data_IF_804253450762
#
_entry.id   IF_804253450762
#
_cell.length_a   1.000
_cell.length_b   1.000
_cell.length_c   1.000
_cell.angle_alpha   90.00
_cell.angle_beta   90.00
_cell.angle_gamma   90.00
#
_symmetry.space_group_name_H-M   'P 1'
#
loop_
_entity.id
_entity.type
_entity.pdbx_description
1 polymer ?
#
# COMPACT_ATOMS: atom_id res chain seq x y z
N UNK A 1 8.97 -17.33 7.33
CA UNK A 1 7.79 -16.74 7.48
C UNK A 1 7.99 -15.22 8.13
N UNK A 2 7.65 -14.04 7.60
CA UNK A 2 8.43 -12.92 8.35
C UNK A 2 6.73 -11.95 8.39
N UNK A 3 6.50 -11.98 9.21
CA UNK A 3 4.71 -11.33 9.23
C UNK A 3 4.69 -9.99 10.61
N UNK A 4 4.60 -9.14 10.54
CA UNK A 4 4.14 -8.29 11.81
C UNK A 4 2.49 -8.32 11.68
N UNK A 5 2.25 -8.22 13.05
CA UNK A 5 0.96 -8.49 13.57
C UNK A 5 0.16 -7.05 13.85
N UNK A 6 -1.21 -7.07 14.17
CA UNK A 6 -1.92 -5.81 14.15
C UNK A 6 -2.36 -5.00 12.88
N UNK A 7 -2.58 -3.70 12.93
CA UNK A 7 -3.22 -3.13 12.19
C UNK A 7 -1.94 -2.71 10.72
N UNK A 8 -0.73 -2.14 11.53
CA UNK A 8 0.77 -1.43 11.30
C UNK A 8 1.00 -2.25 10.50
N UNK A 9 0.58 -3.88 11.07
CA UNK A 9 1.61 -4.83 9.96
C UNK A 9 1.41 -5.31 9.04
N UNK A 10 -0.38 -4.77 8.47
CA UNK A 10 -0.91 -5.35 7.43
C UNK A 10 -0.43 -5.75 6.16
N UNK A 11 0.80 -4.40 5.89
CA UNK A 11 1.76 -4.07 4.63
C UNK A 11 2.44 -5.30 4.18
N UNK A 12 3.20 -6.20 5.55
CA UNK A 12 3.91 -7.02 5.32
C UNK A 12 3.30 -8.23 4.83
N UNK A 13 1.80 -8.28 5.02
CA UNK A 13 1.24 -9.59 4.65
C UNK A 13 1.40 -9.53 3.21
N UNK A 14 1.63 -8.47 2.46
CA UNK A 14 1.37 -8.09 1.10
C UNK A 14 3.33 -7.89 0.45
N UNK A 15 3.37 -7.19 1.19
CA UNK A 15 5.03 -6.83 0.90
C UNK A 15 5.85 -8.82 0.81
N UNK A 16 5.89 -9.52 1.70
CA UNK A 16 6.41 -10.43 1.48
C UNK A 16 6.05 -10.95 -0.35
N UNK A 17 5.43 -11.18 -1.36
CA UNK A 17 5.50 -11.76 -2.31
C UNK A 17 6.45 -10.76 -3.39
N UNK A 18 7.07 -9.63 -2.93
CA UNK A 18 7.74 -8.99 -3.61
C UNK A 18 9.27 -9.80 -3.38
N UNK A 19 9.27 -10.88 -2.17
CA UNK A 19 10.75 -11.25 -1.86
C UNK A 19 10.45 -12.72 -2.66
N UNK A 20 11.56 -12.75 -3.59
CA UNK A 20 11.56 -14.44 -3.73
C UNK A 20 11.89 -15.94 -2.79
N UNK A 21 12.40 -15.05 -1.49
CA UNK A 21 12.62 -15.45 -0.50
C UNK A 21 11.54 -15.79 1.10
N UNK A 22 10.51 -15.11 0.61
CA UNK A 22 9.20 -15.43 1.49
C UNK A 22 8.41 -16.57 1.47
N UNK A 23 8.32 -17.69 2.13
CA UNK A 23 7.91 -18.78 2.05
C UNK A 23 6.14 -18.45 1.84
N UNK A 24 5.77 -18.03 3.16
CA UNK A 24 4.30 -17.62 2.27
C UNK A 24 3.23 -16.58 3.57
N UNK A 25 2.24 -16.34 3.40
CA UNK A 25 1.34 -15.11 4.17
C UNK A 25 0.47 -15.75 4.13
N UNK A 26 -0.51 -15.11 5.41
CA UNK A 26 -1.65 -15.59 5.66
C UNK A 26 -2.47 -14.52 5.96
N UNK A 27 -4.26 -15.40 5.28
CA UNK A 27 -4.81 -14.58 4.91
C UNK A 27 -6.66 -15.29 5.97
N UNK A 28 -7.44 -14.70 5.71
CA UNK A 28 -9.21 -14.88 6.45
C UNK A 28 -9.82 -15.52 5.16
N UNK A 29 -10.54 -16.63 5.47
CA UNK A 29 -11.17 -17.11 4.40
C UNK A 29 -12.12 -16.45 4.24
N UNK A 30 -13.01 -15.30 4.80
CA UNK A 30 -13.88 -14.58 4.43
C UNK A 30 -13.61 -13.35 5.25
N UNK A 31 -14.67 -11.85 4.38
CA UNK A 31 -14.29 -10.45 4.95
C UNK A 31 -14.96 -10.85 6.70
N UNK A 32 -16.16 -11.56 6.57
CA UNK A 32 -17.10 -11.33 7.51
C UNK A 32 -17.04 -12.47 8.94
N UNK A 33 -15.59 -13.60 8.23
CA UNK A 33 -15.43 -14.00 9.79
C UNK A 33 -14.82 -13.89 11.11
N UNK A 34 -14.92 -14.43 11.75
CA UNK A 34 -14.10 -13.59 13.02
C UNK A 34 -12.33 -13.54 13.12
N UNK A 35 -11.94 -12.21 12.77
CA UNK A 35 -10.54 -12.27 12.39
C UNK A 35 -10.26 -12.64 13.62
N UNK A 36 -9.24 -14.04 13.17
CA UNK A 36 -8.52 -14.41 14.89
C UNK A 36 -7.28 -13.83 15.10
N UNK A 37 -6.92 -12.77 14.49
CA UNK A 37 -5.89 -11.50 14.93
C UNK A 37 -6.32 -9.89 13.97
N UNK A 38 -6.32 -8.95 14.70
CA UNK A 38 -6.32 -7.60 14.12
C UNK A 38 -5.40 -7.33 12.96
N UNK A 39 -5.37 -6.18 11.54
CA UNK A 39 -5.13 -6.88 10.86
C UNK A 39 -4.63 -7.96 9.44
N UNK A 40 -6.09 -8.95 9.72
CA UNK A 40 -5.76 -9.67 8.54
C UNK A 40 -6.66 -9.58 7.22
N UNK A 41 -5.75 -9.62 6.14
CA UNK A 41 -6.48 -9.50 4.98
C UNK A 41 -7.58 -11.12 4.32
N UNK A 42 -8.65 -10.51 4.04
CA UNK A 42 -9.18 -11.78 3.38
C UNK A 42 -8.66 -12.79 2.00
N UNK A 43 -8.70 -13.65 1.69
CA UNK A 43 -8.29 -14.81 0.20
C UNK A 43 -8.85 -13.47 -0.37
N UNK A 44 -10.41 -13.29 -0.84
CA UNK A 44 -10.77 -12.49 -1.33
C UNK A 44 -10.26 -11.23 -1.69
N UNK A 45 -9.73 -10.43 -0.63
CA UNK A 45 -9.41 -9.24 -0.94
C UNK A 45 -7.58 -9.20 -1.41
N UNK A 46 -6.73 -10.26 -0.88
CA UNK A 46 -5.66 -10.85 -1.25
C UNK A 46 -5.57 -11.13 -3.10
N UNK A 47 -6.94 -11.77 -3.37
CA UNK A 47 -6.41 -12.30 -4.92
C UNK A 47 -7.10 -11.39 -5.84
N UNK A 48 -8.28 -10.50 -5.19
CA UNK A 48 -9.03 -9.91 -6.27
C UNK A 48 -8.66 -8.47 -6.17
N UNK A 49 -8.56 -8.10 -5.04
CA UNK A 49 -7.82 -6.35 -4.37
C UNK A 49 -6.22 -6.01 -4.75
N UNK A 50 -6.10 -6.85 -4.15
CA UNK A 50 -4.67 -6.86 -4.00
C UNK A 50 -3.78 -7.54 -5.16
N UNK A 51 -4.35 -8.80 -5.46
CA UNK A 51 -3.89 -9.33 -6.94
C UNK A 51 -2.21 -9.99 -6.50
N UNK A 52 -2.16 -10.69 -5.25
CA UNK A 52 -0.74 -10.91 -5.02
C UNK A 52 0.00 -12.13 -5.75
N UNK A 53 -0.64 -12.84 -6.75
CA UNK A 53 -0.20 -13.53 -7.33
C UNK A 53 0.54 -13.29 -8.51
N UNK A 54 0.18 -11.67 -8.69
CA UNK A 54 0.98 -11.17 -9.86
C UNK A 54 1.75 -10.44 -9.26
N UNK A 55 2.00 -9.64 -8.28
CA UNK A 55 3.25 -9.17 -7.36
C UNK A 55 4.93 -9.95 -7.36
N UNK A 56 5.41 -9.52 -7.70
CA UNK A 56 6.93 -9.81 -7.88
C UNK A 56 8.33 -9.02 -7.78
N UNK A 57 9.51 -9.23 -7.91
CA UNK A 57 10.52 -8.54 -8.04
C UNK A 57 10.48 -7.10 -8.13
N UNK A 58 10.04 -6.76 -9.24
CA UNK A 58 9.66 -5.65 -9.98
C UNK A 58 8.62 -4.87 -9.77
N UNK A 59 7.54 -5.50 -9.25
CA UNK A 59 6.74 -4.44 -8.84
C UNK A 59 6.42 -3.30 -8.28
N UNK A 60 5.98 -2.37 -8.91
CA UNK A 60 6.18 -0.87 -7.82
C UNK A 60 5.00 -1.07 -6.84
N UNK A 61 5.64 -0.56 -5.34
CA UNK A 61 4.75 -0.30 -4.60
C UNK A 61 4.38 1.23 -4.30
N UNK A 62 2.92 1.84 -4.12
CA UNK A 62 2.72 2.62 -3.46
C UNK A 62 2.02 2.27 -2.06
N UNK A 63 2.17 3.49 -1.04
CA UNK A 63 1.24 3.11 0.36
C UNK A 63 0.17 4.02 0.10
N UNK A 64 -0.94 3.05 0.32
CA UNK A 64 -2.44 3.71 1.13
C UNK A 64 -1.85 4.20 2.24
N UNK A 65 -2.01 5.92 2.84
CA UNK A 65 -1.33 5.73 4.50
C UNK A 65 -2.57 6.14 5.17
N UNK A 66 -2.96 4.91 5.95
CA UNK A 66 -4.58 5.82 6.75
C UNK A 66 -4.42 5.43 8.08
N UNK A 67 -5.10 6.09 9.14
CA UNK A 67 -5.83 5.42 10.34
C UNK A 67 -6.28 3.79 10.12
N UNK A 68 -7.35 4.08 9.21
CA UNK A 68 -8.02 2.72 8.78
C UNK A 68 -7.60 2.67 7.23
N UNK A 69 -6.51 2.14 7.09
CA UNK A 69 -6.15 1.25 5.70
C UNK A 69 -6.98 0.16 5.22
N UNK A 70 -7.34 -0.80 6.42
CA UNK A 70 -8.43 -1.73 6.00
C UNK A 70 -9.23 -1.86 5.32
N UNK A 71 -9.11 -2.34 3.89
CA UNK A 71 -10.48 -2.42 3.06
C UNK A 71 -10.91 -1.55 2.75
N UNK A 72 -9.88 0.27 2.62
CA UNK A 72 -10.37 1.49 1.98
C UNK A 72 -10.61 1.07 0.65
N UNK A 73 -11.82 1.85 0.59
CA UNK A 73 -12.37 1.52 -1.18
C UNK A 73 -11.34 2.53 -2.05
N UNK A 74 -10.31 3.33 -1.79
CA UNK A 74 -9.53 4.10 -2.60
C UNK A 74 -8.31 3.03 -2.95
N UNK A 75 -8.30 2.09 -2.07
CA UNK A 75 -7.27 1.27 -2.62
C UNK A 75 -7.51 0.03 -3.56
N UNK A 76 -8.97 -0.48 -3.63
CA UNK A 76 -9.83 -1.15 -4.15
C UNK A 76 -9.56 -0.85 -5.72
N UNK A 77 -10.24 0.77 -6.11
CA UNK A 77 -10.15 1.41 -7.25
C UNK A 77 -8.78 1.71 -7.73
N UNK A 78 -7.98 2.13 -6.65
CA UNK A 78 -6.70 2.32 -7.26
C UNK A 78 -6.16 0.81 -7.94
N UNK A 79 -5.91 -0.32 -7.66
CA UNK A 79 -5.50 -1.74 -7.88
C UNK A 79 -6.35 -2.07 -9.26
N UNK A 80 -7.88 -1.81 -8.89
CA UNK A 80 -8.67 -2.01 -10.10
C UNK A 80 -8.27 -1.55 -11.19
N UNK A 81 -8.13 0.40 -11.17
CA UNK A 81 -6.87 0.83 -12.58
C UNK A 81 -6.04 0.89 -13.09
N UNK A 82 -5.18 0.15 -12.11
CA UNK A 82 -3.62 -0.28 -12.54
C UNK A 82 -4.13 -1.84 -12.94
N UNK A 83 -4.52 -2.91 -12.95
CA UNK A 83 -4.70 -3.85 -13.45
C UNK A 83 -5.48 -3.38 -14.49
N UNK A 84 -6.65 -2.60 -14.53
CA UNK A 84 -6.85 -2.58 -16.16
C UNK A 84 -6.31 -2.41 -17.14
N UNK A 85 -5.17 -1.33 -16.97
CA UNK A 85 -4.28 -0.86 -17.82
C UNK A 85 -3.00 -1.86 -17.85
N UNK A 86 -2.80 -2.56 -17.10
CA UNK A 86 -1.59 -3.60 -17.37
C UNK A 86 -0.08 -2.71 -16.43
N UNK A 87 -0.77 -2.42 -15.79
CA UNK A 87 0.49 -1.51 -14.69
C UNK A 87 1.13 -2.63 -13.50
N UNK A 88 2.13 -2.58 -13.58
CA UNK A 88 2.59 -3.47 -12.66
C UNK A 88 3.04 -3.27 -11.46
N UNK A 89 2.10 -2.55 -11.03
CA UNK A 89 2.43 -1.41 -9.89
C UNK A 89 1.30 -1.91 -8.34
N UNK A 90 1.02 -1.75 -7.03
CA UNK A 90 0.66 -2.03 -5.95
C UNK A 90 0.21 -1.12 -5.34
N UNK A 91 -0.96 -0.69 -4.81
CA UNK A 91 -1.27 0.26 -3.70
C UNK A 91 -1.72 -0.70 -2.75
N UNK A 92 -0.97 -0.09 -1.76
CA UNK A 92 -1.03 -1.04 -0.61
C UNK A 92 -1.03 -0.40 0.52
N UNK A 93 -1.79 -0.74 1.24
CA UNK A 93 -2.24 -0.31 3.01
C UNK A 93 -1.22 -0.45 3.74
N UNK A 94 -0.80 1.03 4.38
CA UNK A 94 -0.16 1.77 5.29
C UNK A 94 -0.76 1.80 6.65
N UNK A 95 -1.56 1.31 7.79
CA UNK A 95 -2.31 1.91 8.63
C UNK A 95 -0.85 2.37 9.63
N UNK A 96 -1.61 3.27 10.04
CA UNK A 96 -1.02 4.10 11.77
C UNK A 96 -1.97 4.03 12.86
N UNK A 97 -1.35 4.14 13.98
CA UNK A 97 -1.99 4.79 14.98
C UNK A 97 -2.54 5.84 15.20
N UNK A 98 -3.62 5.90 15.90
CA UNK A 98 -3.82 7.49 16.16
C UNK A 98 -3.48 8.51 16.80
N UNK A 99 -3.03 9.47 16.77
CA UNK A 99 -1.66 10.70 17.36
C UNK A 99 -0.52 10.29 16.93
N UNK A 100 0.04 8.82 16.15
CA UNK A 100 1.41 8.63 15.07
C UNK A 100 1.46 9.07 13.67
N UNK A 101 0.73 9.63 13.72
CA UNK A 101 0.56 10.69 12.47
C UNK A 101 1.63 12.17 12.16
N UNK A 102 2.70 11.59 12.95
CA UNK A 102 3.37 12.74 12.69
C UNK A 102 4.24 12.56 11.68
N UNK A 103 4.25 14.02 10.75
CA UNK A 103 4.71 13.81 9.32
C UNK A 103 6.02 13.33 9.30
N UNK A 104 6.70 13.48 10.35
CA UNK A 104 8.19 12.67 10.30
C UNK A 104 8.59 11.56 10.35
N UNK A 105 7.55 10.64 11.06
CA UNK A 105 7.78 9.19 11.36
C UNK A 105 7.30 8.34 9.87
N UNK A 106 6.41 9.03 9.53
CA UNK A 106 5.46 8.46 8.00
C UNK A 106 6.71 8.50 6.81
N UNK A 107 7.03 9.84 6.69
CA UNK A 107 8.15 10.00 6.07
C UNK A 107 9.40 8.65 6.30
N UNK A 108 10.05 8.78 7.33
CA UNK A 108 10.37 7.77 7.71
C UNK A 108 10.24 6.05 7.20
N UNK A 109 8.67 5.80 7.25
CA UNK A 109 8.42 4.52 7.09
C UNK A 109 8.14 4.33 5.15
N UNK A 110 8.24 5.50 4.79
CA UNK A 110 8.19 5.58 3.34
C UNK A 110 10.03 5.47 2.67
N UNK A 111 10.83 6.03 3.54
CA UNK A 111 12.25 5.65 3.26
C UNK A 111 12.56 4.27 3.62
N UNK A 112 12.24 3.62 4.12
CA UNK A 112 12.43 2.22 4.70
C UNK A 112 11.79 1.21 3.86
N UNK A 113 10.37 1.58 3.28
CA UNK A 113 10.22 0.83 2.55
C UNK A 113 10.16 0.79 0.69
N UNK A 114 10.46 -0.28 0.03
CA UNK A 114 11.16 0.11 -1.35
C UNK A 114 9.50 0.95 -1.84
N UNK A 115 8.70 2.02 -1.72
CA UNK A 115 7.86 2.32 -2.04
C UNK A 115 8.27 3.89 -3.23
N UNK A 116 7.31 3.57 -4.38
CA UNK A 116 7.70 4.42 -5.54
C UNK A 116 7.21 5.71 -5.10
N UNK A 117 5.85 6.21 -3.86
CA UNK A 117 5.48 6.77 -3.42
C UNK A 117 4.21 6.36 -2.20
N UNK A 118 3.65 7.61 -1.56
CA UNK A 118 2.73 7.07 -0.97
C UNK A 118 1.87 8.49 -0.96
N UNK A 119 0.36 7.70 -0.79
CA UNK A 119 -0.92 8.49 -0.83
C UNK A 119 -1.80 8.62 0.58
N UNK A 120 -2.23 9.78 1.09
CA UNK A 120 -3.06 9.76 2.41
C UNK A 120 -4.25 10.75 2.05
N UNK A 121 -5.01 10.46 2.86
CA UNK A 121 -6.55 11.23 2.89
C UNK A 121 -5.74 12.32 4.03
N UNK A 122 -6.45 13.80 3.66
CA UNK A 122 -6.23 14.75 4.33
C UNK A 122 -7.41 15.99 4.54
N UNK A 123 -7.79 16.99 5.36
CA UNK A 123 -8.58 17.15 5.51
C UNK A 123 -9.16 18.73 4.18
N UNK A 124 -8.29 18.58 3.48
CA UNK A 124 -8.33 19.64 2.14
C UNK A 124 -8.29 18.39 0.97
N UNK A 125 -8.27 17.45 1.47
CA UNK A 125 -8.43 16.37 0.05
C UNK A 125 -7.23 15.07 0.13
N UNK A 126 -7.18 14.75 -1.05
CA UNK A 126 -5.56 13.88 -1.29
C UNK A 126 -4.15 14.67 -0.90
N UNK A 127 -3.08 13.73 -0.42
CA UNK A 127 -2.16 14.42 -0.23
C UNK A 127 -1.42 13.31 -0.87
N UNK A 128 -0.23 13.35 -1.51
CA UNK A 128 1.02 12.37 -2.36
C UNK A 128 2.56 12.94 -1.74
N UNK A 129 2.98 12.11 -1.47
CA UNK A 129 4.57 11.98 -1.26
C UNK A 129 5.14 10.99 -2.32
N UNK A 130 6.53 11.40 -2.60
CA UNK A 130 7.40 10.78 -3.78
C UNK A 130 8.58 10.35 -3.00
N UNK A 131 9.15 9.53 -3.35
CA UNK A 131 11.06 9.67 -2.72
C UNK A 131 11.60 10.96 -3.14
N UNK A 132 11.74 11.65 -4.02
CA UNK A 132 12.27 12.24 -4.81
C UNK A 132 11.91 13.75 -4.19
N UNK A 133 10.86 14.52 -3.79
CA UNK A 133 10.68 15.34 -3.38
C UNK A 133 10.80 15.44 -1.49
N UNK A 134 10.31 14.40 -1.24
CA UNK A 134 10.53 14.21 0.23
C UNK A 134 9.79 14.99 1.30
N UNK A 135 8.37 15.10 0.66
CA UNK A 135 7.24 16.31 1.05
C UNK A 135 6.04 15.92 0.68
N UNK A 136 5.04 16.08 1.47
CA UNK A 136 4.36 15.59 0.94
C UNK A 136 3.38 16.85 0.15
N UNK A 137 2.46 16.85 -0.59
CA UNK A 137 2.10 18.17 -1.95
C UNK A 137 0.40 17.81 -1.74
N UNK A 138 -0.20 18.73 -1.49
CA UNK A 138 -1.50 18.32 -2.20
C UNK A 138 -1.66 17.67 -3.96
N UNK A 139 -2.70 16.86 -3.98
CA UNK A 139 -3.07 16.34 -5.13
C UNK A 139 -4.70 16.29 -5.45
N UNK A 140 -4.87 15.77 -6.44
CA UNK A 140 -6.41 15.74 -6.88
C UNK A 140 -7.13 14.68 -5.95
N UNK A 141 -8.54 14.33 -6.01
CA UNK A 141 -8.49 13.86 -4.78
C UNK A 141 -8.82 12.30 -6.09
N UNK A 142 -8.37 11.94 -7.44
CA UNK A 142 -8.91 11.06 -8.41
C UNK A 142 -7.70 10.34 -7.92
N UNK A 143 -7.57 8.92 -7.11
CA UNK A 143 -6.33 8.20 -6.49
C UNK A 143 -6.14 7.59 -8.29
N UNK A 144 -7.03 7.22 -8.72
CA UNK A 144 -6.36 6.80 -10.41
C UNK A 144 -5.51 7.84 -11.57
N UNK A 145 -5.76 8.85 -10.99
CA UNK A 145 -4.66 9.67 -12.05
C UNK A 145 -3.86 10.16 -11.25
N UNK A 146 -3.66 10.22 -9.43
CA UNK A 146 -2.10 10.72 -8.98
C UNK A 146 -1.87 9.14 -9.09
N UNK A 147 -1.70 7.98 -9.71
CA UNK A 147 -1.02 7.00 -9.25
C UNK A 147 -0.96 6.94 -10.57
N UNK A 148 -1.38 7.38 -12.05
CA UNK A 148 -0.63 6.91 -13.05
C UNK A 148 0.82 8.42 -12.87
N UNK A 149 0.48 9.80 -13.03
CA UNK A 149 1.60 10.65 -12.76
C UNK A 149 2.66 10.10 -11.39
N UNK A 150 2.46 9.45 -10.70
CA UNK A 150 3.67 8.70 -9.45
C UNK A 150 4.07 8.29 -10.08
N UNK A 151 3.65 7.09 -11.49
CA UNK A 151 4.17 6.17 -12.16
C UNK A 151 4.77 6.52 -13.19
N UNK A 152 4.97 7.61 -13.54
CA UNK A 152 5.55 8.48 -14.85
C UNK A 152 6.86 8.47 -14.33
N UNK A 153 7.24 8.90 -13.30
CA UNK A 153 8.35 9.79 -13.19
C UNK A 153 9.63 8.12 -12.48
N UNK A 154 10.61 8.22 -13.43
CA UNK A 154 11.19 7.05 -13.78
C UNK A 154 11.84 6.43 -12.40
N UNK A 155 11.72 5.24 -12.36
CA UNK A 155 12.18 4.29 -11.08
C UNK A 155 13.18 4.73 -9.99
N UNK A 156 13.32 5.15 -9.18
CA UNK A 156 14.55 5.78 -8.55
C UNK A 156 15.31 4.00 -7.90
N UNK A 157 16.34 3.73 -8.79
CA UNK A 157 17.20 2.54 -8.39
C UNK A 157 17.99 2.91 -7.34
N UNK A 158 17.44 2.42 -6.38
CA UNK A 158 18.39 2.33 -4.80
C UNK A 158 19.03 1.28 -5.11
N UNK A 159 20.29 1.30 -4.66
CA UNK A 159 21.16 0.55 -4.96
C UNK A 159 20.98 -0.73 -3.92
#
# INVERSE_FOLDING_TARGET
IAIAMGGCGLATRLLGFRYPNALLSFATLDAVAPRTAPGQISLTSMNKTYRVRSIGPDTRLVGWLAEDANDAPEVAAGNGWLAARGIDARLIPLQHAPDEATGETLVRLAQLLPLAGCLRPAAAGLHCWTQGSGTWAPVGADVPRVLAGLLETEPIHGA
#
